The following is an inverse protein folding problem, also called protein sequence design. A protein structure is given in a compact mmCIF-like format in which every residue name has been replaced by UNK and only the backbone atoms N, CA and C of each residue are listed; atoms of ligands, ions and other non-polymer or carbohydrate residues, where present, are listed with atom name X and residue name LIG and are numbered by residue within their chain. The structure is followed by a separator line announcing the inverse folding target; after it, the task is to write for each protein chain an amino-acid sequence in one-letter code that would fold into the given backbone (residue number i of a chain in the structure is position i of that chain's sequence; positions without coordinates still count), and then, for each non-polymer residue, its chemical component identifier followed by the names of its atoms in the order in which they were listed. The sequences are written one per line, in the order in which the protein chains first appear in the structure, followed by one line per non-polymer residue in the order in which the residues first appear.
data_IF_163322424326
#
_entry.id   IF_163322424326
#
_cell.length_a   1.000
_cell.length_b   1.000
_cell.length_c   1.000
_cell.angle_alpha   90.00
_cell.angle_beta   90.00
_cell.angle_gamma   90.00
#
_symmetry.space_group_name_H-M   'P 1'
#
loop_
_entity.id
_entity.type
_entity.pdbx_description
1 polymer ?
#
# COMPACT_ATOMS: atom_id res chain seq x y z
N UNK A 1 -8.95 -5.92 -15.58
CA UNK A 1 -8.53 -7.19 -15.85
C UNK A 1 -8.52 -8.42 -14.93
N UNK A 2 -8.53 -9.11 -14.84
CA UNK A 2 -8.57 -10.18 -13.39
C UNK A 2 -6.80 -10.36 -13.13
N UNK A 3 -7.12 -9.79 -11.62
CA UNK A 3 -5.50 -9.97 -10.75
C UNK A 3 -5.61 -11.47 -10.81
N UNK A 4 -3.83 -11.87 -11.27
CA UNK A 4 -4.06 -13.33 -10.76
C UNK A 4 -3.57 -13.85 -8.54
N UNK A 5 -3.94 -14.19 -8.64
CA UNK A 5 -3.99 -14.82 -7.17
C UNK A 5 -2.43 -14.84 -6.82
N UNK A 6 -1.85 -15.29 -7.48
CA UNK A 6 -0.33 -14.95 -7.41
C UNK A 6 0.00 -13.35 -7.53
N UNK A 7 -0.63 -12.56 -8.51
CA UNK A 7 0.15 -11.30 -8.35
C UNK A 7 -0.36 -10.41 -7.06
N UNK A 8 -1.53 -11.12 -6.52
CA UNK A 8 -1.85 -10.34 -4.81
C UNK A 8 -1.34 -11.21 -3.97
N UNK A 9 -0.31 -12.24 -4.30
CA UNK A 9 0.61 -13.25 -3.48
C UNK A 9 1.63 -12.26 -3.24
N UNK A 10 2.47 -11.64 -4.48
CA UNK A 10 3.64 -10.78 -4.34
C UNK A 10 3.08 -9.55 -3.86
N UNK A 11 2.08 -8.77 -4.68
CA UNK A 11 1.72 -7.32 -3.36
C UNK A 11 1.89 -7.37 -2.30
N UNK A 12 1.39 -8.76 -1.75
CA UNK A 12 1.16 -9.07 -0.56
C UNK A 12 2.35 -9.15 0.50
N UNK A 13 2.90 -9.36 -0.54
CA UNK A 13 4.53 -9.90 0.38
C UNK A 13 5.40 -7.90 -0.18
N UNK A 14 5.28 -7.60 -0.84
CA UNK A 14 5.86 -6.45 -1.04
C UNK A 14 5.01 -5.10 -0.09
N UNK A 15 3.89 -5.27 0.08
CA UNK A 15 3.25 -4.44 0.86
C UNK A 15 4.00 -4.67 2.19
N UNK A 16 3.98 -5.79 2.80
CA UNK A 16 4.38 -6.32 3.99
C UNK A 16 6.21 -6.11 4.19
N UNK A 17 6.54 -5.75 3.12
CA UNK A 17 8.23 -5.33 3.63
C UNK A 17 8.46 -3.92 3.52
N UNK A 18 7.83 -3.45 2.58
CA UNK A 18 7.15 -1.69 2.84
C UNK A 18 7.12 -1.08 4.02
N UNK A 19 5.81 -1.60 4.63
CA UNK A 19 5.65 -2.01 6.29
C UNK A 19 6.09 -1.90 7.68
N UNK A 20 7.37 -3.37 7.18
CA UNK A 20 8.73 -3.42 8.23
C UNK A 20 9.85 -2.31 7.58
N UNK A 21 10.25 -1.59 6.37
CA UNK A 21 10.85 -0.65 6.62
C UNK A 21 10.62 0.39 6.97
N UNK A 22 9.09 0.79 6.69
CA UNK A 22 8.87 2.10 7.70
C UNK A 22 8.72 1.86 8.56
N UNK A 23 8.56 0.31 9.85
CA UNK A 23 8.67 0.44 11.13
C UNK A 23 9.99 1.16 11.74
N UNK A 24 11.31 0.14 10.88
CA UNK A 24 12.64 0.83 10.66
C UNK A 24 13.12 1.98 10.65
N UNK A 25 12.44 2.79 10.06
CA UNK A 25 13.05 3.83 9.45
C UNK A 25 12.26 4.61 10.51
N UNK A 26 11.01 4.58 11.57
CA UNK A 26 10.53 5.35 12.47
C UNK A 26 11.18 4.95 13.44
N UNK A 27 11.70 4.26 14.01
CA UNK A 27 12.44 3.93 14.88
C UNK A 27 13.93 4.39 15.11
N UNK A 28 14.35 4.46 13.78
CA UNK A 28 15.64 4.98 13.58
C UNK A 28 15.32 6.33 13.96
N UNK A 29 14.42 7.19 13.56
CA UNK A 29 14.16 8.59 13.65
C UNK A 29 13.84 8.51 14.86
N UNK A 30 13.11 8.26 15.69
CA UNK A 30 13.24 8.37 17.08
C UNK A 30 14.36 8.11 17.84
N UNK A 31 15.18 7.05 17.39
CA UNK A 31 16.34 6.93 18.02
C UNK A 31 17.46 8.09 17.99
N UNK A 32 17.21 8.99 16.84
CA UNK A 32 17.82 10.02 16.86
C UNK A 32 17.51 11.42 17.70
N UNK A 33 16.45 11.23 17.97
CA UNK A 33 15.20 12.18 18.50
C UNK A 33 14.69 13.43 17.45
N UNK A 34 14.37 12.23 16.52
CA UNK A 34 13.55 13.36 15.24
C UNK A 34 12.41 13.12 15.42
N UNK A 35 11.28 13.85 15.61
CA UNK A 35 9.89 13.16 15.26
C UNK A 35 9.49 12.87 13.60
N UNK A 36 8.98 11.90 13.26
CA UNK A 36 8.37 11.44 11.91
C UNK A 36 7.33 12.53 11.47
N UNK A 37 7.20 12.81 10.10
CA UNK A 37 6.81 13.90 9.59
C UNK A 37 4.81 13.11 9.61
N UNK A 38 4.44 14.07 9.42
CA UNK A 38 2.54 13.46 8.88
C UNK A 38 2.52 12.56 7.89
N UNK A 39 1.95 11.26 8.28
CA UNK A 39 1.32 10.22 6.86
C UNK A 39 0.18 10.08 6.91
N UNK A 40 0.21 9.71 5.35
CA UNK A 40 -1.33 9.60 5.30
C UNK A 40 -1.59 8.93 4.64
N UNK A 41 -2.74 8.19 4.02
CA UNK A 41 -3.46 7.22 3.09
C UNK A 41 -3.15 7.59 1.79
N UNK A 42 -2.57 8.31 1.47
CA UNK A 42 -2.60 8.91 -0.12
C UNK A 42 -1.30 9.14 0.02
N UNK A 43 0.14 9.50 0.71
CA UNK A 43 1.36 8.86 0.28
C UNK A 43 1.62 7.89 0.83
N UNK A 44 0.79 6.58 1.36
CA UNK A 44 1.06 5.25 0.83
C UNK A 44 0.69 4.66 -0.28
N UNK A 45 -0.81 5.34 -0.65
CA UNK A 45 -0.76 4.48 -2.38
C UNK A 45 0.10 5.05 -3.17
N UNK A 46 0.39 6.68 -3.00
CA UNK A 46 1.15 7.40 -4.00
C UNK A 46 2.70 6.55 -4.20
N UNK A 47 3.25 6.29 -2.65
CA UNK A 47 4.84 5.32 -2.52
C UNK A 47 4.39 4.05 -3.16
N UNK A 48 3.52 3.26 -2.93
CA UNK A 48 2.91 2.05 -3.85
C UNK A 48 3.44 1.95 -4.89
N UNK A 49 2.25 2.89 -6.10
CA UNK A 49 2.43 3.40 -6.80
C UNK A 49 3.65 3.51 -7.64
N UNK A 50 4.18 4.29 -7.18
CA UNK A 50 5.88 4.72 -7.70
C UNK A 50 6.95 3.22 -7.47
N UNK A 51 6.70 3.03 -6.62
CA UNK A 51 7.72 1.74 -6.72
C UNK A 51 7.47 0.68 -7.44
N UNK A 52 6.04 0.54 -7.31
CA UNK A 52 5.82 -0.62 -8.38
C UNK A 52 6.04 -0.15 -9.98
N UNK A 53 5.69 1.26 -10.89
CA UNK A 53 6.28 1.69 -11.56
C UNK A 53 7.56 1.82 -11.63
N UNK A 54 8.73 1.99 -10.95
CA UNK A 54 10.01 1.46 -10.98
C UNK A 54 10.14 0.19 -11.24
N UNK A 55 9.58 -0.34 -10.19
CA UNK A 55 10.13 -1.87 -10.20
C UNK A 55 9.96 -2.42 -12.14
N UNK A 56 8.36 -2.20 -12.56
CA UNK A 56 7.99 -2.66 -14.06
C UNK A 56 8.79 -2.05 -14.57
N UNK A 57 9.48 -0.57 -14.59
CA UNK A 57 10.65 0.02 -15.84
C UNK A 57 12.21 -0.64 -15.54
N UNK A 58 12.64 -1.27 -13.83
CA UNK A 58 14.32 -1.79 -13.96
C UNK A 58 14.02 -3.32 -14.10
N UNK A 59 13.08 -4.16 -13.71
CA UNK A 59 13.15 -5.10 -14.14
C UNK A 59 11.95 -6.09 -15.39
N UNK A 60 10.86 -5.21 -15.62
CA UNK A 60 10.21 -5.37 -16.73
C UNK A 60 8.89 -6.62 -16.90
N UNK A 61 8.72 -7.28 -17.91
CA UNK A 61 8.18 -8.77 -17.80
C UNK A 61 8.98 -9.69 -17.00
N UNK A 62 9.76 -9.73 -16.93
CA UNK A 62 10.41 -10.98 -15.82
C UNK A 62 9.64 -10.61 -14.21
N UNK A 63 8.93 -9.97 -13.85
CA UNK A 63 8.56 -9.82 -13.08
C UNK A 63 6.78 -10.39 -12.62
N UNK A 64 6.45 -10.63 -14.14
CA UNK A 64 5.22 -11.04 -14.07
C UNK A 64 4.34 -10.29 -13.86
N UNK A 65 4.67 -8.85 -14.09
CA UNK A 65 3.79 -7.69 -13.91
C UNK A 65 3.56 -7.02 -15.26
N UNK A 66 2.29 -7.56 -16.09
CA UNK A 66 2.18 -6.57 -17.73
C UNK A 66 2.21 -5.27 -17.21
N UNK A 67 2.18 -4.21 -18.44
CA UNK A 67 2.15 -3.15 -18.49
C UNK A 67 0.87 -2.33 -18.22
N UNK A 68 -0.30 -3.03 -18.38
CA UNK A 68 -1.60 -2.54 -18.15
C UNK A 68 -1.52 -2.88 -16.61
N UNK A 69 -0.91 -3.68 -15.63
CA UNK A 69 -1.14 -3.72 -14.42
C UNK A 69 -1.36 -2.41 -13.39
N UNK A 70 -0.24 -1.16 -13.72
CA UNK A 70 0.35 -0.27 -13.05
C UNK A 70 -0.98 0.74 -13.40
N UNK A 71 -1.75 0.43 -14.63
CA UNK A 71 -2.44 1.78 -14.80
C UNK A 71 -3.91 0.99 -14.30
N UNK A 72 -4.30 -0.43 -13.60
CA UNK A 72 -5.10 -1.02 -13.33
C UNK A 72 -5.01 -0.68 -11.91
N UNK A 73 -4.08 -1.12 -11.15
CA UNK A 73 -3.71 -0.52 -9.44
C UNK A 73 -3.83 1.10 -9.78
N UNK A 74 -3.50 2.02 -10.42
CA UNK A 74 -3.93 2.89 -10.62
C UNK A 74 -5.00 3.32 -9.72
N UNK A 75 -6.58 2.91 -11.49
CA UNK A 75 -7.26 3.06 -11.15
C UNK A 75 -8.17 2.50 -9.90
N UNK A 76 -7.65 1.23 -9.44
CA UNK A 76 -8.51 0.51 -8.64
C UNK A 76 -7.99 1.51 -7.34
N UNK A 77 -6.85 2.12 -6.39
CA UNK A 77 -6.78 2.91 -5.87
C UNK A 77 -7.55 3.71 -5.98
N UNK A 78 -7.60 4.48 -6.95
CA UNK A 78 -8.48 5.89 -7.05
C UNK A 78 -9.80 5.86 -6.80
N UNK A 79 -10.44 4.91 -7.35
CA UNK A 79 -11.84 4.18 -7.16
C UNK A 79 -12.17 4.32 -5.73
N UNK A 80 -11.18 3.70 -4.64
CA UNK A 80 -11.53 2.96 -3.18
C UNK A 80 -10.97 4.10 -2.86
N UNK A 81 -10.19 5.27 -2.77
CA UNK A 81 -9.14 5.81 -2.10
C UNK A 81 -10.26 6.58 -1.29
N UNK A 82 -11.72 6.75 -0.87
CA UNK A 82 -12.53 7.66 -0.53
C UNK A 82 -12.07 6.18 1.23
N UNK A 83 -13.02 5.07 0.51
CA UNK A 83 -13.66 4.34 1.14
C UNK A 83 -11.98 3.79 2.22
N UNK A 84 -10.93 3.69 1.39
CA UNK A 84 -9.55 2.96 2.00
C UNK A 84 -9.14 5.01 3.02
N UNK A 85 -9.49 5.90 2.85
CA UNK A 85 -9.06 6.73 3.78
C UNK A 85 -9.97 7.15 4.93
N UNK A 86 -11.43 6.93 4.91
CA UNK A 86 -12.41 6.68 6.21
C UNK A 86 -12.07 5.36 6.69
N UNK A 87 -11.87 4.71 6.59
CA UNK A 87 -11.36 3.24 7.09
C UNK A 87 -10.11 3.26 8.19
N UNK A 88 -8.95 3.71 7.36
CA UNK A 88 -7.40 4.25 7.62
C UNK A 88 -7.87 5.10 9.09
N UNK A 89 -8.66 6.36 8.97
CA UNK A 89 -9.19 7.02 9.76
C UNK A 89 -9.46 6.42 10.69
N UNK A 90 -11.01 5.82 10.96
CA UNK A 90 -11.29 5.47 11.85
C UNK A 90 -10.61 4.01 12.51
N UNK A 91 -9.82 3.45 11.90
CA UNK A 91 -8.87 2.55 12.45
C UNK A 91 -7.91 3.22 13.43
N UNK A 92 -7.38 4.36 12.77
CA UNK A 92 -6.33 5.26 13.39
C UNK A 92 -6.27 6.32 14.43
N UNK A 93 -8.02 6.52 14.59
CA UNK A 93 -8.49 7.20 15.74
C UNK A 93 -8.94 6.59 16.51
N UNK A 94 -9.20 5.10 16.79
CA UNK A 94 -9.11 4.46 18.14
C UNK A 94 -8.35 3.80 18.69
N UNK A 95 -7.46 4.04 18.72
CA UNK A 95 -6.36 4.65 19.44
C UNK A 95 -5.54 5.68 20.72
N UNK A 96 -5.08 5.59 21.57
CA UNK A 96 -4.55 6.83 22.52
C UNK A 96 -3.25 7.53 21.34
N UNK A 97 -2.31 6.66 20.56
CA UNK A 97 -1.15 7.09 20.10
C UNK A 97 -1.88 7.68 18.83
N UNK A 98 -0.95 9.00 18.22
CA UNK A 98 -1.38 9.20 17.27
C UNK A 98 -0.61 7.92 16.02
N UNK A 99 -0.88 8.02 14.81
CA UNK A 99 -0.62 6.88 13.70
C UNK A 99 0.73 6.88 13.18
N UNK A 100 1.38 5.69 13.75
CA UNK A 100 3.22 6.11 12.76
C UNK A 100 3.27 5.88 11.31
N UNK A 101 3.78 5.83 11.17
CA UNK A 101 3.76 5.84 9.06
C UNK A 101 3.89 4.23 9.07
N UNK A 102 4.26 3.40 9.38
CA UNK A 102 4.24 1.88 9.11
C UNK A 102 2.55 1.55 10.15
N UNK A 103 2.39 2.15 10.75
CA UNK A 103 0.57 1.78 11.45
C UNK A 103 -0.65 2.41 9.78
N UNK A 104 0.00 3.25 9.48
CA UNK A 104 -0.87 4.30 8.15
C UNK A 104 -0.31 2.97 7.08
N UNK A 105 0.09 3.03 6.60
CA UNK A 105 0.71 2.00 5.37
C UNK A 105 0.19 0.30 5.81
N UNK A 106 0.13 0.05 6.87
CA UNK A 106 -0.39 -1.82 6.95
C UNK A 106 -1.60 -1.61 6.52
N UNK A 107 -2.40 -0.60 7.13
CA UNK A 107 -4.03 -0.22 7.74
C UNK A 107 -4.40 -0.08 5.92
N UNK A 108 -3.67 1.10 4.68
CA UNK A 108 -3.89 1.09 3.97
C UNK A 108 -3.49 0.17 2.96
N UNK A 109 -2.48 -0.96 2.60
CA UNK A 109 -2.42 -1.90 2.09
C UNK A 109 -2.82 -2.52 2.49
N UNK A 110 -3.43 -3.29 3.26
CA UNK A 110 -4.67 -4.13 3.84
C UNK A 110 -6.04 -4.01 3.81
N UNK A 111 -5.92 -2.65 3.74
CA UNK A 111 -7.74 -2.07 2.96
C UNK A 111 -7.86 -2.20 1.19
N UNK A 112 -6.39 -1.97 0.27
CA UNK A 112 -5.99 -1.72 -0.74
C UNK A 112 -6.16 -3.46 -1.50
N UNK A 113 -5.22 -3.94 -0.68
CA UNK A 113 -5.31 -5.76 -0.61
C UNK A 113 -7.33 -6.23 -0.55
N UNK A 114 -7.60 -5.68 0.25
CA UNK A 114 -9.22 -6.12 0.71
C UNK A 114 -9.86 -5.56 -0.67
N UNK A 115 -9.80 -4.58 -1.63
CA UNK A 115 -10.72 -4.02 -2.48
C UNK A 115 -10.62 -4.74 -3.87
N UNK A 116 -9.14 -5.24 -3.71
CA UNK A 116 -8.71 -6.07 -4.88
C UNK A 116 -9.10 -7.55 -4.88
N UNK A 117 -9.38 -7.79 -3.59
CA UNK A 117 -9.97 -9.30 -3.44
C UNK A 117 -11.28 -9.66 -3.68
N UNK A 118 -12.24 -7.89 -3.43
CA UNK A 118 -13.48 -7.95 -3.28
C UNK A 118 -13.99 -8.05 -4.85
N UNK A 119 -13.88 -7.82 -5.87
CA UNK A 119 -14.13 -8.62 -7.16
C UNK A 119 -14.47 -10.08 -7.47
N UNK A 120 -15.84 -9.90 -7.95
CA UNK A 120 -16.44 -11.02 -7.81
C UNK A 120 -15.38 -11.94 -9.38
N UNK A 121 -15.00 -12.84 -8.90
CA UNK A 121 -15.00 -13.73 -10.54
C UNK A 121 -15.87 -13.63 -11.22
N UNK A 122 -16.14 -12.96 -12.37
CA UNK A 122 -17.61 -12.91 -12.92
C UNK A 122 -17.44 -14.38 -13.78
N UNK A 123 -18.60 -15.14 -13.89
CA UNK A 123 -19.07 -15.99 -14.48
C UNK A 123 -19.39 -15.36 -15.52
#
# INVERSE_FOLDING_TARGET
MRLSGHIIGLLKEYMRDLVEQARQESQAQEAFGFSAPPYHPDHAIADLLAILDDRIESEGVQVGLPIEFLHEMWRRCNEARSEITDRVWLETNVGLSGPSKARVRELTYASVIDCLEREPSGE
#
